data_IF_839005850077
#
_entry.id   IF_839005850077
#
_cell.length_a   1.000
_cell.length_b   1.000
_cell.length_c   1.000
_cell.angle_alpha   90.00
_cell.angle_beta   90.00
_cell.angle_gamma   90.00
#
_symmetry.space_group_name_H-M   'P 1'
#
loop_
_entity.id
_entity.type
_entity.pdbx_description
1 polymer ?
#
# COMPACT_ATOMS: atom_id res chain seq x y z
N UNK A 1 -1.95 13.82 3.27
CA UNK A 1 -2.43 15.06 4.23
C UNK A 1 -1.80 16.49 3.99
N UNK A 2 -1.87 17.68 3.97
CA UNK A 2 -1.19 18.70 3.40
C UNK A 2 -1.87 19.51 4.71
N UNK A 3 -2.25 19.34 5.75
CA UNK A 3 -2.75 20.24 6.95
C UNK A 3 -3.37 19.44 8.08
N UNK A 4 -3.28 19.92 9.03
CA UNK A 4 -3.11 19.98 10.59
C UNK A 4 -4.44 18.97 10.83
N UNK A 5 -4.94 17.95 11.05
CA UNK A 5 -6.31 17.33 11.60
C UNK A 5 -6.72 17.82 12.47
N UNK A 6 -6.36 18.22 13.64
CA UNK A 6 -6.46 19.21 14.78
C UNK A 6 -6.49 20.78 14.45
N UNK A 7 -6.00 21.59 13.85
CA UNK A 7 -5.95 22.75 13.84
C UNK A 7 -5.60 23.45 12.60
N UNK A 8 -6.56 22.67 11.53
CA UNK A 8 -6.52 22.96 10.16
C UNK A 8 -4.63 23.55 9.58
N UNK A 9 -3.92 24.22 10.42
CA UNK A 9 -2.71 25.01 9.64
C UNK A 9 -1.95 23.71 8.84
N UNK A 10 -1.00 24.42 7.73
CA UNK A 10 -0.14 24.15 7.04
C UNK A 10 0.92 22.77 7.63
N UNK A 11 0.89 21.79 6.99
CA UNK A 11 2.18 20.55 7.91
C UNK A 11 2.99 20.78 6.87
N UNK A 12 4.65 21.17 7.72
CA UNK A 12 5.26 21.76 6.67
C UNK A 12 6.80 20.38 6.85
N UNK A 13 6.81 19.99 5.86
CA UNK A 13 7.78 19.10 5.51
C UNK A 13 8.79 19.07 6.09
N UNK A 14 9.38 17.56 6.66
CA UNK A 14 10.90 17.55 7.45
C UNK A 14 11.45 17.22 6.13
N UNK A 15 12.81 17.44 6.05
CA UNK A 15 13.68 17.13 5.51
C UNK A 15 14.47 15.76 4.93
N UNK A 16 13.87 15.05 5.93
CA UNK A 16 14.61 13.75 6.18
C UNK A 16 13.34 12.87 5.67
N UNK A 17 13.72 11.80 4.61
CA UNK A 17 13.34 10.83 4.35
C UNK A 17 12.82 9.54 5.67
N UNK A 18 11.39 9.76 5.64
CA UNK A 18 10.79 8.26 6.61
C UNK A 18 10.94 7.28 6.13
N UNK A 19 10.35 6.99 4.98
CA UNK A 19 10.18 5.80 3.89
C UNK A 19 11.47 6.38 2.58
N UNK A 20 12.43 4.96 2.24
CA UNK A 20 13.30 4.88 1.22
C UNK A 20 13.12 3.62 0.71
N UNK A 21 12.58 2.86 -0.09
CA UNK A 21 12.50 1.42 -0.36
C UNK A 21 12.20 1.48 -1.99
N UNK A 22 12.71 0.30 -2.05
CA UNK A 22 12.10 -0.75 -3.45
C UNK A 22 11.15 -1.59 -2.76
N UNK A 23 10.14 -1.56 -3.79
CA UNK A 23 9.03 -2.82 -3.64
C UNK A 23 8.44 -3.47 -5.09
N UNK A 24 8.98 -5.08 -4.68
CA UNK A 24 8.36 -5.78 -5.81
C UNK A 24 6.73 -6.50 -5.11
N UNK A 25 6.45 -6.08 -6.32
CA UNK A 25 4.49 -6.35 -6.80
C UNK A 25 4.98 -7.15 -7.95
N UNK A 26 3.77 -7.85 -7.96
CA UNK A 26 3.10 -8.76 -9.33
C UNK A 26 3.24 -8.20 -10.81
N UNK A 27 3.05 -6.82 -10.19
CA UNK A 27 2.65 -5.86 -11.47
C UNK A 27 4.12 -5.12 -11.93
N UNK A 28 5.33 -5.35 -11.05
CA UNK A 28 6.81 -5.20 -11.25
C UNK A 28 7.28 -4.57 -10.05
N UNK A 29 8.44 -4.14 -9.95
CA UNK A 29 9.03 -3.42 -9.34
C UNK A 29 8.88 -2.02 -8.61
N UNK A 30 7.97 -1.13 -7.85
CA UNK A 30 7.86 0.13 -7.17
C UNK A 30 8.48 1.05 -6.52
N UNK A 31 9.22 1.56 -6.64
CA UNK A 31 10.70 2.26 -6.01
C UNK A 31 9.60 3.31 -5.32
N UNK A 32 9.74 3.38 -3.74
CA UNK A 32 8.61 4.47 -3.07
C UNK A 32 9.66 5.49 -2.26
N UNK A 33 9.39 6.83 -1.39
CA UNK A 33 9.64 7.87 -0.83
C UNK A 33 9.15 8.27 -0.45
N UNK A 34 8.71 8.69 1.14
CA UNK A 34 8.17 9.52 1.28
C UNK A 34 8.89 10.21 2.69
N UNK A 35 8.20 11.80 2.83
CA UNK A 35 8.66 12.55 4.07
C UNK A 35 7.79 12.57 4.79
N UNK A 36 8.24 12.56 6.42
CA UNK A 36 7.36 12.79 7.29
C UNK A 36 6.97 14.38 7.22
N UNK A 37 5.66 14.82 7.48
CA UNK A 37 5.62 16.25 7.83
C UNK A 37 5.21 16.49 9.41
N UNK A 38 5.43 17.73 9.65
CA UNK A 38 5.28 18.31 11.27
C UNK A 38 4.08 19.28 11.35
N UNK A 39 3.55 19.37 12.30
CA UNK A 39 2.84 20.40 12.91
C UNK A 39 3.52 21.93 13.54
N UNK A 40 3.26 22.66 12.94
CA UNK A 40 4.41 23.63 13.38
C UNK A 40 3.50 24.69 13.78
N UNK A 41 2.21 24.78 14.22
CA UNK A 41 1.11 25.92 15.15
C UNK A 41 1.34 25.56 16.13
N UNK A 42 1.67 26.94 17.19
CA UNK A 42 2.32 26.34 18.32
C UNK A 42 1.18 26.72 19.80
N UNK A 43 -0.06 26.98 18.65
CA UNK A 43 -1.52 26.86 19.50
C UNK A 43 -2.24 25.77 19.22
N UNK A 44 -1.65 24.39 18.50
CA UNK A 44 -1.77 23.32 18.42
C UNK A 44 -1.67 22.22 19.38
N UNK A 45 -2.58 21.53 20.02
CA UNK A 45 -2.25 20.86 21.40
C UNK A 45 -1.46 19.50 20.85
N UNK A 46 -1.36 19.76 18.97
CA UNK A 46 -0.67 18.79 18.58
C UNK A 46 0.86 19.05 17.95
N UNK A 47 1.05 20.61 17.67
CA UNK A 47 2.48 20.98 17.58
C UNK A 47 3.83 20.04 17.85
N UNK A 48 4.49 19.88 17.00
CA UNK A 48 5.54 19.04 16.89
C UNK A 48 5.56 17.82 16.16
N UNK A 49 4.28 17.05 16.33
CA UNK A 49 3.56 15.71 15.66
C UNK A 49 3.79 15.45 14.52
N UNK A 50 4.32 14.32 14.43
CA UNK A 50 4.87 13.74 12.86
C UNK A 50 3.57 13.28 12.47
N UNK A 51 3.64 13.07 10.83
CA UNK A 51 2.34 12.93 9.78
C UNK A 51 3.58 12.28 9.16
N UNK A 52 3.49 10.99 9.37
CA UNK A 52 4.09 10.14 8.05
C UNK A 52 3.65 10.16 6.65
N UNK A 53 4.51 9.36 5.46
CA UNK A 53 3.65 9.31 4.41
C UNK A 53 3.20 7.68 4.35
N UNK A 54 2.15 7.93 4.90
CA UNK A 54 1.35 6.04 5.38
C UNK A 54 0.83 5.02 4.23
N UNK A 55 0.83 6.62 2.86
CA UNK A 55 0.21 6.10 1.71
C UNK A 55 1.23 4.82 1.40
N UNK A 56 2.97 4.38 1.78
CA UNK A 56 3.75 3.59 1.79
C UNK A 56 3.11 2.01 2.29
N UNK A 57 2.53 2.33 3.09
CA UNK A 57 1.52 0.98 3.74
C UNK A 57 0.63 0.23 3.22
N UNK A 58 0.26 1.25 2.57
CA UNK A 58 -0.95 0.41 1.18
C UNK A 58 -0.48 -0.25 -0.02
N UNK A 59 0.72 -0.41 0.34
CA UNK A 59 1.47 -0.98 -0.82
C UNK A 59 2.38 -2.15 0.02
N UNK A 60 2.78 -2.02 0.91
CA UNK A 60 3.53 -2.95 1.89
C UNK A 60 3.92 -2.84 2.95
N UNK A 61 4.14 -3.53 3.61
CA UNK A 61 4.52 -3.86 5.28
C UNK A 61 5.76 -2.92 5.67
N UNK A 62 5.73 -2.77 6.66
CA UNK A 62 7.04 -1.99 7.31
C UNK A 62 7.78 -3.19 7.44
N UNK A 63 8.98 -2.46 7.31
CA UNK A 63 10.54 -2.96 6.67
C UNK A 63 10.35 -4.56 5.83
N UNK A 64 9.56 -4.15 5.20
CA UNK A 64 9.09 -5.29 3.78
C UNK A 64 9.67 -4.86 2.58
N UNK A 65 10.46 -5.60 1.76
CA UNK A 65 10.99 -5.08 0.65
C UNK A 65 9.34 -5.84 -0.51
N UNK A 66 8.43 -6.63 -0.01
CA UNK A 66 7.32 -7.44 -0.84
C UNK A 66 6.15 -6.38 -0.63
N UNK A 67 5.16 -6.66 -1.56
CA UNK A 67 3.87 -5.66 -1.80
C UNK A 67 3.19 -6.47 -0.96
N UNK A 68 2.33 -5.79 -0.63
CA UNK A 68 0.89 -6.71 -0.18
C UNK A 68 0.25 -7.76 -1.35
N UNK A 69 0.40 -7.35 -2.21
CA UNK A 69 -0.35 -8.24 -3.21
C UNK A 69 1.03 -9.60 -3.23
N UNK A 70 1.88 -9.92 -3.20
CA UNK A 70 2.70 -10.78 -3.20
C UNK A 70 2.59 -11.24 -2.08
N UNK A 71 2.02 -10.98 -0.39
CA UNK A 71 1.54 -11.73 0.31
C UNK A 71 0.05 -12.24 0.22
N UNK A 72 -0.64 -11.33 -0.60
CA UNK A 72 -2.04 -12.33 -0.58
C UNK A 72 -1.63 -13.56 -1.77
N UNK A 73 -1.40 -13.34 -2.53
CA UNK A 73 -0.04 -14.58 -3.75
C UNK A 73 -0.02 -15.64 -2.98
N UNK A 74 0.82 -15.54 -1.74
CA UNK A 74 1.41 -16.32 -1.06
C UNK A 74 0.34 -17.04 -0.29
N UNK A 75 -0.32 -16.52 0.71
CA UNK A 75 -1.48 -16.56 1.33
C UNK A 75 -2.62 -17.68 0.46
N UNK A 76 -3.14 -17.14 -0.83
CA UNK A 76 -4.11 -17.85 -1.82
C UNK A 76 -3.57 -19.03 -2.22
N UNK A 77 -2.16 -19.36 -2.54
CA UNK A 77 -1.89 -20.49 -3.65
C UNK A 77 -1.82 -21.36 -2.45
N UNK A 78 -1.04 -20.69 -0.72
CA UNK A 78 -1.18 -22.04 0.18
C UNK A 78 -2.51 -22.61 0.67
N UNK A 79 -3.43 -21.75 0.78
CA UNK A 79 -4.56 -21.57 2.41
C UNK A 79 -5.26 -22.56 0.63
N UNK A 80 -5.78 -22.14 -0.24
CA UNK A 80 -6.76 -22.63 -1.20
C UNK A 80 -6.38 -23.33 -2.22
N UNK A 81 -5.19 -23.55 -3.30
CA UNK A 81 -4.64 -24.34 -4.05
C UNK A 81 -3.83 -25.36 -3.34
N UNK A 82 -3.40 -25.26 -1.87
CA UNK A 82 -2.77 -26.23 -1.37
C UNK A 82 -1.00 -26.49 -1.79
N UNK A 83 -1.01 -25.64 -2.23
CA UNK A 83 0.03 -25.61 -3.16
C UNK A 83 1.95 -25.68 -1.81
N UNK A 84 2.42 -26.17 -1.90
CA UNK A 84 3.42 -26.38 -0.91
C UNK A 84 4.36 -24.61 -1.40
N UNK A 85 5.28 -24.29 0.09
CA UNK A 85 5.86 -23.28 0.06
C UNK A 85 6.82 -23.01 -1.62
N UNK A 86 7.44 -23.83 -1.73
CA UNK A 86 8.78 -24.45 -2.83
C UNK A 86 8.08 -24.08 -3.86
N UNK A 87 6.58 -25.00 -4.65
CA UNK A 87 6.22 -24.45 -5.33
C UNK A 87 5.69 -22.96 -5.74
N UNK A 88 5.36 -22.29 -4.73
CA UNK A 88 5.19 -21.08 -4.57
C UNK A 88 6.15 -20.40 -4.59
N UNK A 89 7.56 -20.18 -4.06
CA UNK A 89 8.58 -20.07 -4.39
C UNK A 89 8.79 -19.75 -6.24
N UNK A 90 8.85 -20.90 -6.83
CA UNK A 90 8.87 -21.05 -8.04
C UNK A 90 8.24 -20.27 -8.84
N UNK A 91 7.08 -20.23 -8.66
CA UNK A 91 5.51 -19.41 -9.83
C UNK A 91 6.06 -17.86 -8.87
N UNK A 92 6.22 -17.46 -8.12
CA UNK A 92 7.20 -15.94 -7.78
C UNK A 92 8.03 -15.59 -8.64
N UNK A 93 9.06 -16.62 -8.63
CA UNK A 93 10.09 -16.46 -9.45
C UNK A 93 10.26 -16.03 -10.97
N UNK A 94 9.31 -17.10 -11.58
CA UNK A 94 8.67 -17.17 -12.73
C UNK A 94 8.28 -15.81 -13.62
N UNK A 95 7.51 -15.13 -12.12
CA UNK A 95 6.69 -13.61 -12.21
C UNK A 95 7.61 -12.45 -12.01
N UNK A 96 9.20 -13.30 -11.85
CA UNK A 96 10.10 -12.45 -11.64
C UNK A 96 10.15 -11.38 -10.58
N UNK A 97 9.27 -12.11 -9.70
CA UNK A 97 9.85 -11.70 -7.84
C UNK A 97 11.31 -12.67 -7.16
N UNK A 98 11.85 -11.73 -7.33
CA UNK A 98 13.27 -12.45 -5.86
C UNK A 98 12.92 -13.23 -5.03
N UNK A 99 12.31 -14.58 -4.73
CA UNK A 99 12.46 -14.77 -3.43
C UNK A 99 12.80 -15.91 -3.01
N UNK A 100 13.35 -16.48 -1.93
CA UNK A 100 13.68 -17.91 -1.61
C UNK A 100 12.39 -18.49 -0.59
N UNK A 101 12.42 -19.47 -0.57
CA UNK A 101 11.62 -20.59 0.19
C UNK A 101 11.02 -20.24 1.46
N UNK A 102 12.29 -19.87 2.34
CA UNK A 102 12.35 -19.60 3.39
C UNK A 102 11.36 -17.78 4.00
N UNK A 103 11.83 -17.12 3.04
CA UNK A 103 10.94 -15.84 2.97
C UNK A 103 9.77 -16.28 2.55
N UNK A 104 9.20 -17.00 1.67
CA UNK A 104 7.63 -17.18 1.45
C UNK A 104 7.62 -17.77 2.51
N UNK A 105 7.32 -18.67 3.63
CA UNK A 105 7.42 -18.59 4.42
C UNK A 105 7.33 -17.61 5.27
N UNK A 106 8.05 -17.00 5.54
CA UNK A 106 7.84 -15.42 6.55
C UNK A 106 6.89 -14.88 6.09
N UNK A 107 6.65 -14.63 4.52
CA UNK A 107 5.41 -13.59 4.37
C UNK A 107 4.05 -14.35 3.98
N UNK A 108 3.84 -15.85 4.67
CA UNK A 108 2.80 -16.52 4.50
C UNK A 108 2.30 -16.34 6.08
N UNK A 109 3.35 -16.56 7.01
CA UNK A 109 3.27 -16.07 8.42
C UNK A 109 2.48 -14.71 8.37
N UNK A 110 3.31 -14.05 7.98
CA UNK A 110 3.01 -12.57 7.73
C UNK A 110 1.08 -12.14 7.79
N UNK A 111 0.73 -12.92 6.31
CA UNK A 111 -0.14 -13.39 5.74
C UNK A 111 -1.72 -13.82 6.86
N UNK A 112 -0.97 -14.84 8.05
CA UNK A 112 -1.91 -15.34 8.65
C UNK A 112 -2.08 -14.34 9.69
N UNK A 113 -0.88 -13.59 10.13
CA UNK A 113 -1.28 -12.99 11.23
C UNK A 113 -1.77 -11.30 10.80
N UNK A 114 -1.99 -11.20 9.61
CA UNK A 114 -2.96 -10.44 8.64
C UNK A 114 -4.47 -10.95 8.45
N UNK A 115 -4.30 -12.31 8.67
CA UNK A 115 -6.21 -12.98 8.38
C UNK A 115 -6.28 -12.62 10.28
N UNK A 116 -5.34 -13.07 10.93
CA UNK A 116 -5.52 -13.09 12.28
C UNK A 116 -5.96 -12.00 13.35
N UNK A 117 -5.80 -10.63 12.51
CA UNK A 117 -5.74 -9.59 13.43
C UNK A 117 -7.10 -9.13 13.67
N UNK A 118 -7.59 -9.47 15.31
CA UNK A 118 -8.54 -8.98 16.10
C UNK A 118 -7.60 -9.34 17.88
N UNK A 119 -5.74 -8.84 17.40
CA UNK A 119 -5.65 -9.37 19.07
C UNK A 119 -5.23 -8.55 19.84
N UNK A 120 -5.69 -8.81 21.38
CA UNK A 120 -5.74 -7.50 22.31
C UNK A 120 -4.59 -6.39 21.86
N UNK A 121 -3.22 -7.06 21.53
CA UNK A 121 -2.17 -5.69 21.44
C UNK A 121 -2.53 -4.51 19.96
N UNK A 122 -3.66 -5.23 19.14
CA UNK A 122 -4.68 -4.19 17.85
C UNK A 122 -5.09 -3.92 19.02
N UNK A 123 -6.25 -4.33 19.31
CA UNK A 123 -7.07 -3.12 20.21
C UNK A 123 -6.35 -2.34 20.77
N UNK A 124 -5.44 -2.65 21.72
CA UNK A 124 -4.55 -1.57 22.83
C UNK A 124 -3.99 -0.53 21.68
N UNK A 125 -3.59 -0.67 20.84
CA UNK A 125 -2.63 0.11 19.55
C UNK A 125 -4.19 1.04 19.24
N UNK A 126 -5.42 0.37 18.37
CA UNK A 126 -6.57 1.25 18.42
C UNK A 126 -6.89 2.38 19.52
N UNK A 127 -7.47 1.95 20.73
CA UNK A 127 -7.59 2.44 21.82
C UNK A 127 -6.53 3.63 21.72
N UNK A 128 -5.41 3.69 21.51
CA UNK A 128 -3.99 4.39 21.83
C UNK A 128 -4.37 5.94 20.95
N UNK A 129 -4.23 5.01 19.55
CA UNK A 129 -4.26 6.19 18.42
C UNK A 129 -5.88 6.60 18.67
N UNK A 130 -6.56 6.13 18.80
CA UNK A 130 -8.00 7.02 19.28
C UNK A 130 -8.04 7.88 20.34
N UNK A 131 -7.46 7.41 21.58
CA UNK A 131 -7.41 8.80 22.53
C UNK A 131 -6.67 9.76 22.33
N UNK A 132 -5.15 9.64 21.05
CA UNK A 132 -4.20 10.52 20.89
C UNK A 132 -4.84 11.27 20.00
N UNK A 133 -5.51 10.80 18.60
CA UNK A 133 -6.09 11.85 17.62
C UNK A 133 -7.62 11.51 17.76
N UNK A 134 -8.19 11.31 18.06
CA UNK A 134 -9.85 11.60 18.70
C UNK A 134 -10.43 10.64 17.69
N UNK A 135 -9.80 9.92 17.09
CA UNK A 135 -10.82 8.84 15.70
C UNK A 135 -9.49 7.93 15.16
N UNK A 136 -9.41 6.91 14.43
CA UNK A 136 -8.92 6.56 12.94
C UNK A 136 -9.26 6.85 11.73
N UNK A 137 -8.44 6.99 10.68
CA UNK A 137 -8.32 7.07 9.65
C UNK A 137 -7.67 5.38 9.26
N UNK A 138 -8.82 5.19 8.43
CA UNK A 138 -9.29 3.85 8.05
C UNK A 138 -8.70 3.23 6.53
N UNK A 139 -8.03 2.61 6.09
CA UNK A 139 -7.63 2.26 4.70
C UNK A 139 -8.63 0.95 4.17
N UNK A 140 -9.32 0.50 3.37
CA UNK A 140 -9.71 -0.63 2.75
C UNK A 140 -9.38 -1.16 1.53
N UNK A 141 -8.67 -1.90 1.17
CA UNK A 141 -8.02 -2.38 -0.25
C UNK A 141 -8.59 -4.01 -0.29
N UNK A 142 -8.57 -4.18 -1.76
CA UNK A 142 -9.13 -5.56 -2.42
C UNK A 142 -7.54 -5.90 -3.03
N UNK A 143 -7.04 -7.04 -2.42
CA UNK A 143 -6.26 -7.96 -3.04
C UNK A 143 -6.58 -8.76 -3.81
N UNK A 144 -6.75 -9.09 -5.39
CA UNK A 144 -6.50 -9.77 -6.21
C UNK A 144 -5.49 -10.66 -6.44
N UNK A 145 -4.74 -11.84 -6.15
CA UNK A 145 -3.85 -12.23 -6.33
C UNK A 145 -3.59 -13.38 -8.13
N UNK A 146 -5.22 -13.60 -8.61
CA UNK A 146 -4.73 -13.78 -9.74
C UNK A 146 -5.78 -13.20 -10.88
N UNK A 147 -6.43 -12.13 -10.61
CA UNK A 147 -7.27 -11.32 -11.75
C UNK A 147 -8.19 -11.99 -11.82
N UNK A 148 -9.11 -13.29 -11.26
CA UNK A 148 -9.78 -13.92 -10.90
C UNK A 148 -10.57 -14.80 -9.64
N UNK A 149 -11.49 -14.83 -9.14
CA UNK A 149 -11.60 -15.58 -7.84
C UNK A 149 -11.97 -14.67 -6.74
N UNK A 150 -11.29 -15.19 -5.16
CA UNK A 150 -11.48 -14.37 -4.16
C UNK A 150 -10.59 -13.15 -3.99
N UNK A 151 -11.12 -12.39 -3.40
CA UNK A 151 -10.25 -11.49 -2.93
C UNK A 151 -10.03 -11.25 -1.29
N UNK A 152 -8.80 -10.85 -1.09
CA UNK A 152 -8.46 -10.66 0.38
C UNK A 152 -8.63 -9.03 0.73
N UNK A 153 -9.79 -9.05 1.09
CA UNK A 153 -9.82 -7.47 1.87
C UNK A 153 -8.68 -7.25 2.97
N UNK A 154 -8.11 -6.35 3.12
CA UNK A 154 -7.13 -5.45 4.20
C UNK A 154 -7.41 -4.12 4.70
N UNK A 155 -8.47 -4.59 6.23
CA UNK A 155 -8.80 -3.04 7.13
C UNK A 155 -7.67 -2.83 7.81
N UNK A 156 -6.94 -1.32 7.92
CA UNK A 156 -5.89 -0.87 8.46
C UNK A 156 -6.02 0.54 8.86
N UNK A 157 -5.19 0.86 10.07
CA UNK A 157 -5.26 2.49 10.48
C UNK A 157 -3.99 3.19 9.71
N UNK A 158 -4.70 4.08 9.30
CA UNK A 158 -3.65 4.76 8.26
C UNK A 158 -2.53 5.45 8.73
N UNK A 159 -2.61 5.95 10.12
CA UNK A 159 -1.42 7.22 10.35
C UNK A 159 -0.45 5.81 11.67
N UNK A 160 -0.53 4.51 11.88
CA UNK A 160 0.18 3.81 12.43
C UNK A 160 0.71 2.86 11.21
N UNK A 161 -0.27 2.59 10.66
CA UNK A 161 -0.01 1.32 9.66
C UNK A 161 -0.31 0.14 10.34
N UNK A 162 -0.85 0.21 11.65
CA UNK A 162 -1.58 -0.99 12.40
C UNK A 162 -2.79 -1.63 11.20
N UNK A 163 -2.41 -2.93 11.44
CA UNK A 163 -3.25 -3.77 10.07
C UNK A 163 -4.44 -3.92 11.26
N UNK A 164 -5.37 -3.85 10.57
CA UNK A 164 -6.97 -4.13 12.07
C UNK A 164 -7.61 -5.51 12.20
N UNK A 165 -7.59 -5.61 10.34
CA UNK A 165 -8.52 -7.12 9.94
C UNK A 165 -8.24 -7.51 8.73
N UNK A 166 -8.33 -8.87 8.31
CA UNK A 166 -8.57 -8.84 6.77
C UNK A 166 -9.44 -10.47 6.60
N UNK A 167 -9.74 -9.88 5.65
CA UNK A 167 -10.93 -11.30 5.61
C UNK A 167 -11.04 -11.60 4.10
N UNK A 168 -11.08 -12.59 3.67
CA UNK A 168 -10.94 -13.22 2.20
C UNK A 168 -12.54 -13.82 2.07
N UNK A 169 -12.88 -13.50 0.73
CA UNK A 169 -14.47 -13.50 0.48
C UNK A 169 -14.64 -13.74 -1.10
N UNK A 170 -15.19 -14.18 -1.43
CA UNK A 170 -15.17 -14.84 -3.03
C UNK A 170 -16.60 -13.75 -3.65
N UNK A 171 -16.39 -13.26 -4.46
CA UNK A 171 -16.83 -12.09 -5.02
C UNK A 171 -17.95 -11.45 -3.88
N UNK A 172 -17.83 -11.04 -2.73
CA UNK A 172 -18.80 -9.98 -2.26
C UNK A 172 -19.51 -9.39 -2.34
N UNK A 173 -20.91 -9.55 -1.88
CA UNK A 173 -21.77 -8.63 -2.07
C UNK A 173 -21.70 -7.72 -0.59
N UNK A 174 -22.38 -6.20 -1.01
CA UNK A 174 -22.28 -5.31 -0.39
C UNK A 174 -22.41 -5.23 1.19
N UNK A 175 -23.08 -6.75 1.49
CA UNK A 175 -23.88 -6.80 2.90
C UNK A 175 -22.36 -7.65 3.72
N UNK A 176 -22.08 -8.59 2.78
CA UNK A 176 -20.97 -9.12 3.83
C UNK A 176 -19.88 -8.35 3.84
N UNK A 177 -19.58 -7.03 2.87
CA UNK A 177 -18.42 -6.25 3.50
C UNK A 177 -18.95 -5.40 4.55
N UNK A 178 -20.41 -5.00 4.70
CA UNK A 178 -20.87 -4.43 5.76
C UNK A 178 -20.95 -4.77 7.11
N UNK A 179 -21.16 -6.20 7.04
CA UNK A 179 -21.08 -7.11 8.09
C UNK A 179 -19.54 -7.24 9.02
N UNK A 180 -18.65 -7.13 8.05
CA UNK A 180 -17.13 -7.12 8.15
C UNK A 180 -16.69 -6.54 8.98
N UNK A 181 -17.07 -4.88 8.37
CA UNK A 181 -16.83 -3.49 8.99
C UNK A 181 -17.33 -3.37 10.21
N UNK A 182 -18.73 -3.56 10.45
CA UNK A 182 -19.47 -3.69 11.58
C UNK A 182 -18.75 -4.10 13.18
N UNK A 183 -18.30 -4.79 12.94
CA UNK A 183 -17.57 -5.79 14.07
C UNK A 183 -16.59 -4.70 14.32
N UNK A 184 -16.15 -3.21 13.45
CA UNK A 184 -14.99 -1.83 14.29
C UNK A 184 -16.16 -1.09 14.49
N UNK A 185 -17.21 -1.02 14.43
CA UNK A 185 -17.98 0.73 14.31
C UNK A 185 -17.58 0.94 15.58
N UNK A 186 -17.64 0.60 16.66
CA UNK A 186 -17.04 0.60 18.56
C UNK A 186 -16.06 1.96 18.18
N UNK A 187 -15.16 1.94 17.28
CA UNK A 187 -14.19 2.91 16.70
C UNK A 187 -15.06 4.33 15.92
N UNK A 188 -14.54 5.69 16.80
CA UNK A 188 -15.12 6.96 15.95
C UNK A 188 -13.85 6.66 14.69
N UNK A 189 -14.70 6.77 13.37
CA UNK A 189 -13.36 7.09 12.07
C UNK A 189 -13.77 8.51 11.72
N UNK A 190 -12.89 8.82 11.21
CA UNK A 190 -12.62 10.39 10.77
C UNK A 190 -12.64 10.54 9.58
N UNK A 191 -11.84 9.25 8.53
CA UNK A 191 -12.00 9.32 7.27
C UNK A 191 -11.93 7.90 6.81
N UNK A 192 -11.91 7.86 5.62
CA UNK A 192 -11.27 6.62 5.08
C UNK A 192 -10.47 7.00 3.53
N UNK A 193 -10.09 5.70 3.32
CA UNK A 193 -9.01 5.91 1.99
C UNK A 193 -9.42 4.12 1.54
N UNK A 194 -9.52 4.25 0.13
CA UNK A 194 -9.75 3.69 -0.55
C UNK A 194 -9.34 3.28 -1.93
N UNK A 195 -9.39 1.93 -2.81
CA UNK A 195 -8.84 2.17 -4.41
C UNK A 195 -9.90 2.39 -5.15
N UNK A 196 -11.14 2.64 -4.78
CA UNK A 196 -12.25 3.52 -5.18
C UNK A 196 -13.18 2.61 -5.76
N UNK A 197 -13.27 1.14 -5.18
CA UNK A 197 -14.39 -0.08 -5.58
C UNK A 197 -15.56 -0.20 -4.87
N UNK A 198 -16.58 0.25 -5.81
CA UNK A 198 -17.92 0.76 -5.53
C UNK A 198 -18.86 -0.06 -4.52
N UNK A 199 -18.24 -0.91 -4.51
CA UNK A 199 -18.65 -2.05 -3.10
C UNK A 199 -17.92 -2.02 -1.96
N UNK A 200 -16.62 -1.22 -1.84
CA UNK A 200 -16.19 -0.61 -0.75
C UNK A 200 -16.50 0.44 -0.30
N UNK A 201 -16.89 1.42 -0.79
CA UNK A 201 -17.71 2.65 -0.72
C UNK A 201 -19.15 2.57 -0.32
N UNK A 202 -19.60 1.66 -0.56
CA UNK A 202 -20.51 1.77 -0.32
C UNK A 202 -21.21 1.06 0.99
N UNK A 203 -20.38 -0.23 1.56
CA UNK A 203 -20.23 -1.01 2.77
C UNK A 203 -19.60 0.13 3.82
N UNK A 204 -18.34 1.15 3.22
CA UNK A 204 -17.99 2.17 4.16
C UNK A 204 -19.10 3.72 4.59
N UNK A 205 -20.11 3.71 3.85
CA UNK A 205 -21.06 4.60 3.50
C UNK A 205 -22.20 3.74 4.83
N UNK A 206 -22.42 2.71 4.49
CA UNK A 206 -23.04 2.45 5.53
C UNK A 206 -22.89 2.14 6.89
N UNK A 207 -21.84 1.78 7.37
CA UNK A 207 -21.10 1.40 8.60
C UNK A 207 -20.95 2.92 9.19
N UNK A 208 -20.22 4.10 8.22
CA UNK A 208 -19.79 5.07 8.90
C UNK A 208 -19.91 6.23 7.54
N UNK A 209 -21.66 6.74 7.75
CA UNK A 209 -21.95 7.46 7.11
C UNK A 209 -21.61 9.23 7.26
N UNK A 210 -21.17 9.52 7.92
CA UNK A 210 -20.48 10.78 8.50
C UNK A 210 -19.26 10.96 7.99
N UNK A 211 -18.55 10.05 7.84
CA UNK A 211 -17.33 9.85 8.20
C UNK A 211 -17.18 10.43 6.56
N UNK A 212 -15.60 11.21 6.08
CA UNK A 212 -15.20 11.84 4.84
C UNK A 212 -14.48 10.53 3.96
N UNK A 213 -14.82 10.45 2.90
CA UNK A 213 -14.06 9.41 2.21
C UNK A 213 -13.05 10.00 0.84
N UNK A 214 -12.01 9.32 0.76
CA UNK A 214 -11.23 9.28 -0.29
C UNK A 214 -10.41 8.92 -0.85
N UNK A 215 -10.33 8.93 -1.89
CA UNK A 215 -9.65 7.82 -3.15
C UNK A 215 -8.30 7.58 -2.87
N UNK A 216 -7.65 6.44 -3.15
CA UNK A 216 -6.26 6.54 -3.10
C UNK A 216 -5.56 6.88 -4.33
N UNK A 217 -4.60 8.00 -3.46
CA UNK A 217 -3.67 8.72 -4.52
C UNK A 217 -3.02 7.96 -5.46
N UNK A 218 -2.58 6.72 -5.08
CA UNK A 218 -1.35 5.83 -5.34
C UNK A 218 -2.30 5.28 -6.85
N UNK A 219 -3.41 4.41 -6.27
CA UNK A 219 -4.08 4.10 -7.42
C UNK A 219 -4.51 4.62 -8.67
N UNK A 220 -5.29 6.11 -8.06
CA UNK A 220 -5.58 6.90 -9.14
C UNK A 220 -4.96 7.63 -9.92
N UNK A 221 -3.57 8.01 -9.54
CA UNK A 221 -2.46 8.28 -10.51
C UNK A 221 -1.93 7.35 -11.09
N UNK A 222 -1.48 5.91 -10.58
CA UNK A 222 -1.41 4.78 -11.37
C UNK A 222 -2.20 4.59 -12.59
N UNK A 223 -3.36 4.30 -12.35
CA UNK A 223 -4.45 3.96 -13.06
C UNK A 223 -4.57 4.90 -14.53
N UNK A 224 -4.32 6.36 -14.51
CA UNK A 224 -4.03 7.84 -14.64
C UNK A 224 -2.48 7.23 -15.82
N UNK A 225 -1.68 6.40 -15.51
CA UNK A 225 -0.63 6.92 -16.27
C UNK A 225 -0.29 5.08 -16.81
N UNK A 226 -1.21 4.26 -16.55
CA UNK A 226 -0.59 2.92 -16.91
C UNK A 226 -0.86 2.97 -18.53
N UNK A 227 -1.75 3.59 -19.04
CA UNK A 227 -1.79 3.41 -21.18
C UNK A 227 -0.61 4.32 -21.38
N UNK A 228 -0.22 5.30 -20.56
CA UNK A 228 0.91 6.27 -20.88
C UNK A 228 2.53 5.36 -20.57
N UNK A 229 2.08 4.73 -19.43
CA UNK A 229 3.85 3.71 -19.28
C UNK A 229 4.00 2.67 -20.65
N UNK A 230 2.66 2.47 -20.89
CA UNK A 230 3.02 1.41 -22.42
C UNK A 230 3.68 2.09 -23.29
N UNK A 231 3.05 3.16 -23.85
CA UNK A 231 3.91 4.00 -25.13
C UNK A 231 5.56 4.49 -24.32
N UNK A 232 5.78 4.72 -23.27
CA UNK A 232 7.00 5.14 -22.84
C UNK A 232 8.17 4.26 -22.46
N UNK A 233 7.60 2.51 -22.24
CA UNK A 233 7.93 1.50 -22.45
C UNK A 233 8.70 1.11 -23.44
N UNK A 234 7.79 1.21 -24.83
CA UNK A 234 8.17 1.11 -26.26
C UNK A 234 9.24 2.06 -26.63
N UNK A 235 8.61 2.92 -26.29
CA UNK A 235 10.00 4.62 -26.97
C UNK A 235 11.16 3.80 -26.03
N UNK A 236 11.10 3.95 -24.62
CA UNK A 236 12.43 3.56 -23.67
C UNK A 236 13.12 2.53 -24.56
N UNK A 237 12.40 1.06 -25.28
CA UNK A 237 12.94 0.20 -25.68
C UNK A 237 13.44 0.66 -27.34
N UNK A 238 12.90 1.06 -28.18
CA UNK A 238 13.05 2.00 -29.32
C UNK A 238 14.74 2.52 -29.14
N UNK A 239 14.29 3.42 -28.28
CA UNK A 239 15.96 4.58 -28.03
C UNK A 239 16.75 3.61 -27.79
N UNK A 240 16.69 2.53 -26.64
CA UNK A 240 17.63 1.43 -26.37
C UNK A 240 18.51 0.94 -27.76
N UNK A 241 17.51 0.25 -28.47
CA UNK A 241 18.24 -0.26 -29.70
C UNK A 241 18.80 0.47 -30.90
N UNK A 242 17.91 2.20 -30.79
CA UNK A 242 18.46 2.76 -32.05
C UNK A 242 19.64 3.72 -31.26
N UNK A 243 19.70 3.56 -30.05
CA UNK A 243 21.19 4.74 -29.62
C UNK A 243 22.00 4.04 -28.69
N UNK A 244 21.95 2.77 -28.22
CA UNK A 244 22.58 1.95 -27.74
C UNK A 244 23.93 1.07 -28.09
N UNK A 245 23.87 1.31 -29.31
CA UNK A 245 24.87 1.12 -30.70
C UNK A 245 25.90 2.05 -30.61
N UNK A 246 25.70 3.07 -30.13
CA UNK A 246 25.97 4.76 -30.17
C UNK A 246 27.35 4.82 -29.11
N UNK A 247 28.85 5.48 -29.78
CA UNK A 247 30.06 5.05 -28.98
C UNK A 247 29.78 5.92 -27.68
N UNK A 248 30.29 5.45 -26.28
CA UNK A 248 30.38 6.39 -24.85
C UNK A 248 31.14 7.15 -25.55
N UNK A 249 30.70 8.17 -24.46
CA UNK A 249 31.99 9.88 -24.74
C UNK A 249 32.81 9.31 -24.53
N UNK A 250 33.09 8.72 -23.71
CA UNK A 250 34.77 8.91 -23.66
C UNK A 250 35.65 7.40 -24.95
N UNK A 251 34.36 6.84 -25.52
CA UNK A 251 35.41 6.26 -26.97
C UNK A 251 35.59 7.44 -27.99
N UNK A 252 35.54 8.49 -27.95
CA UNK A 252 35.94 9.73 -28.76
C UNK A 252 37.02 10.53 -28.33
N UNK A 253 37.91 10.37 -28.96
CA UNK A 253 39.03 11.46 -28.71
C UNK A 253 39.29 12.92 -28.39
N UNK A 254 39.80 13.11 -27.41
CA UNK A 254 39.79 14.55 -26.75
C UNK A 254 39.56 15.71 -27.69
N UNK A 255 40.41 15.22 -29.15
CA UNK A 255 40.08 16.04 -30.43
C UNK A 255 39.25 15.90 -31.20
N UNK A 256 38.46 15.61 -30.95
CA UNK A 256 36.80 15.67 -31.99
C UNK A 256 36.43 17.27 -32.24
N UNK A 257 36.85 17.68 -32.56
CA UNK A 257 36.78 19.14 -33.04
C UNK A 257 34.96 19.14 -34.08
N UNK A 258 34.10 18.97 -33.32
CA UNK A 258 32.76 19.01 -33.85
C UNK A 258 32.48 20.13 -33.40
N UNK A 259 32.95 21.60 -33.07
CA UNK A 259 32.37 23.21 -33.42
C UNK A 259 33.56 23.89 -34.47
#
# INVERSE_FOLDING_TARGET
>A
MNTCIHCGAELKLRPNWHVRKTIQTLNGPLFVAGRAKICTNAECSHCGTRYYASQVWALSLPDSSYGLDVHAYIGWRHEHDQRQLVEIQRELNEKGIEINERNVGKLYRQYLALLGASSEEVQKELDAIVAKHGGLIIGVDALQPEGHGSLLYVLYEILSGTVVSAIQLEPPNEQELTNWLLTYQKYPVLGSVTDGEERIIAALRAVWPTAPRQRCQEHFLGNLADEVLGYDTELRQQMRADLGGLPKSSDFPDDSAFF
#
